data_IF_842166158644
#
_entry.id   IF_842166158644
#
_cell.length_a   1.000
_cell.length_b   1.000
_cell.length_c   1.000
_cell.angle_alpha   90.00
_cell.angle_beta   90.00
_cell.angle_gamma   90.00
#
_symmetry.space_group_name_H-M   'P 1'
#
loop_
_entity.id
_entity.type
_entity.pdbx_description
1 polymer ?
#
# COMPACT_ATOMS: atom_id res chain seq x y z
N UNK A 1 38.04 -8.88 39.90
CA UNK A 1 37.24 -8.64 38.62
C UNK A 1 37.32 -9.69 37.66
N UNK A 2 36.34 -9.83 36.99
CA UNK A 2 35.51 -10.81 36.24
C UNK A 2 36.71 -11.69 35.52
N UNK A 3 36.89 -12.74 35.28
CA UNK A 3 37.37 -13.73 34.18
C UNK A 3 36.33 -14.65 33.52
N UNK A 4 36.24 -14.62 32.26
CA UNK A 4 35.73 -15.29 31.11
C UNK A 4 36.22 -14.63 29.55
N UNK A 5 36.88 -15.40 28.35
CA UNK A 5 36.44 -16.31 28.16
C UNK A 5 35.13 -16.65 27.26
N UNK A 6 34.70 -16.87 26.18
CA UNK A 6 35.09 -17.07 24.75
C UNK A 6 33.49 -17.27 23.90
N UNK A 7 34.43 -17.26 22.60
CA UNK A 7 33.11 -18.06 21.40
C UNK A 7 33.06 -16.80 20.90
N UNK A 8 33.27 -16.50 19.37
CA UNK A 8 32.70 -17.11 18.25
C UNK A 8 31.72 -18.47 18.27
N UNK A 9 30.53 -17.18 17.22
CA UNK A 9 30.09 -17.83 15.84
C UNK A 9 30.09 -17.19 15.13
N UNK A 10 30.23 -17.39 13.94
CA UNK A 10 29.96 -18.27 12.60
C UNK A 10 28.87 -17.62 12.08
N UNK A 11 28.83 -16.23 11.15
CA UNK A 11 29.42 -16.36 9.62
C UNK A 11 28.47 -17.78 8.79
N UNK A 12 27.55 -17.34 8.50
CA UNK A 12 26.72 -18.32 7.29
C UNK A 12 25.80 -17.35 6.62
N UNK A 13 26.54 -16.70 5.54
CA UNK A 13 25.97 -16.61 4.33
C UNK A 13 26.23 -17.80 3.18
N UNK A 14 24.62 -18.10 2.83
CA UNK A 14 24.56 -18.91 2.12
C UNK A 14 22.91 -19.26 2.28
N UNK A 15 22.13 -19.44 0.80
CA UNK A 15 22.11 -19.23 -0.46
C UNK A 15 20.92 -18.93 -1.02
N UNK A 16 21.20 -18.12 -2.08
CA UNK A 16 19.40 -17.92 -2.79
C UNK A 16 19.96 -18.51 -4.22
N UNK A 17 19.59 -19.50 -4.68
CA UNK A 17 19.63 -20.74 -5.84
C UNK A 17 18.19 -20.28 -6.72
N UNK A 18 18.47 -20.52 -8.03
CA UNK A 18 17.08 -20.09 -8.47
C UNK A 18 16.72 -21.70 -8.92
N UNK A 19 15.32 -21.84 -9.17
CA UNK A 19 14.94 -22.54 -9.77
C UNK A 19 13.27 -21.78 -9.62
N UNK A 20 12.14 -21.88 -10.81
CA UNK A 20 12.18 -21.98 -12.35
C UNK A 20 11.48 -21.43 -13.34
N UNK A 21 11.48 -21.37 -14.37
CA UNK A 21 10.51 -20.74 -15.49
C UNK A 21 9.81 -22.23 -15.65
N UNK A 22 8.13 -21.66 -16.06
CA UNK A 22 7.14 -22.38 -16.59
C UNK A 22 5.89 -22.74 -16.27
N UNK A 23 5.10 -21.87 -16.38
CA UNK A 23 3.61 -22.57 -17.06
C UNK A 23 3.14 -21.51 -17.88
N UNK A 24 2.42 -22.00 -19.34
CA UNK A 24 1.97 -21.33 -20.99
C UNK A 24 0.72 -22.29 -20.33
N UNK A 25 -0.17 -20.99 -20.75
CA UNK A 25 -1.96 -20.89 -21.00
C UNK A 25 -2.64 -19.77 -21.17
N UNK A 26 -3.35 -19.53 -22.20
CA UNK A 26 -4.23 -19.12 -22.31
C UNK A 26 -4.56 -17.35 -22.05
N UNK A 27 -4.88 -16.40 -23.35
CA UNK A 27 -5.88 -16.39 -24.56
C UNK A 27 -6.96 -15.42 -23.79
N UNK A 28 -7.13 -14.43 -23.81
CA UNK A 28 -8.65 -13.58 -23.49
C UNK A 28 -8.98 -13.57 -21.94
N UNK A 29 -8.28 -12.18 -21.29
CA UNK A 29 -9.71 -12.13 -19.83
C UNK A 29 -8.92 -10.48 -20.01
N UNK A 30 -9.75 -9.40 -20.68
CA UNK A 30 -10.05 -7.77 -20.61
C UNK A 30 -10.37 -8.03 -19.08
N UNK A 31 -9.59 -8.21 -17.29
CA UNK A 31 -10.04 -7.91 -16.33
C UNK A 31 -8.92 -7.43 -15.78
N UNK A 32 -9.12 -5.69 -16.29
CA UNK A 32 -7.48 -5.45 -15.03
C UNK A 32 -8.92 -5.15 -13.47
N UNK A 33 -8.87 -6.01 -12.98
CA UNK A 33 -9.00 -6.13 -11.39
C UNK A 33 -7.22 -6.13 -11.13
N UNK A 34 -6.55 -5.19 -10.42
CA UNK A 34 -5.60 -5.82 -9.47
C UNK A 34 -5.87 -6.72 -8.28
N UNK A 35 -5.88 -7.81 -8.74
CA UNK A 35 -5.59 -8.63 -7.73
C UNK A 35 -4.45 -8.28 -6.51
N UNK A 36 -4.44 -7.44 -5.88
CA UNK A 36 -3.80 -7.23 -5.13
C UNK A 36 -3.99 -8.53 -3.99
N UNK A 37 -3.32 -9.57 -4.05
CA UNK A 37 -2.88 -10.25 -3.52
C UNK A 37 -1.43 -10.05 -2.64
N UNK A 38 -1.93 -9.18 -1.64
CA UNK A 38 -0.87 -8.66 -0.89
C UNK A 38 -1.42 -9.34 0.51
N UNK A 39 -1.49 -10.38 0.97
CA UNK A 39 -1.47 -11.31 2.39
C UNK A 39 0.30 -11.68 2.50
N UNK A 40 1.06 -10.95 3.11
CA UNK A 40 2.22 -11.80 3.93
C UNK A 40 3.11 -10.29 4.32
N UNK A 41 3.32 -10.52 5.70
CA UNK A 41 4.39 -9.31 6.14
C UNK A 41 3.60 -8.08 6.52
N UNK A 42 2.13 -7.80 7.02
CA UNK A 42 1.68 -6.65 7.97
C UNK A 42 2.13 -6.83 9.00
N UNK A 43 3.49 -5.82 9.48
CA UNK A 43 3.70 -5.65 10.89
C UNK A 43 2.47 -5.66 12.04
N UNK A 44 2.39 -6.21 13.38
CA UNK A 44 1.65 -5.90 13.92
C UNK A 44 0.73 -4.95 14.32
N UNK A 45 -0.27 -4.37 14.11
CA UNK A 45 -0.69 -3.10 13.66
C UNK A 45 -0.59 -2.10 14.88
N UNK A 46 -0.20 -1.38 14.95
CA UNK A 46 0.51 -0.21 16.19
C UNK A 46 -0.84 0.29 16.66
N UNK A 47 -2.39 -0.14 16.34
CA UNK A 47 -3.76 0.89 16.65
C UNK A 47 -4.54 -0.51 16.91
N UNK A 48 -5.54 -0.20 17.36
CA UNK A 48 -6.41 -0.85 17.87
C UNK A 48 -7.09 -1.90 16.52
N UNK A 49 -7.59 -2.93 16.77
CA UNK A 49 -8.64 -3.80 15.20
C UNK A 49 -9.69 -2.40 15.12
N UNK A 50 -10.53 -1.69 15.68
CA UNK A 50 -11.63 -0.52 15.72
C UNK A 50 -11.54 0.17 14.78
N UNK A 51 -9.81 0.63 14.82
CA UNK A 51 -8.84 2.20 14.09
C UNK A 51 -9.20 1.43 13.10
N UNK A 52 -8.40 0.14 13.03
CA UNK A 52 -7.83 -0.45 11.35
C UNK A 52 -8.96 -0.59 10.74
N UNK A 53 -10.26 -1.24 11.18
CA UNK A 53 -11.31 -0.95 10.61
C UNK A 53 -12.29 0.26 10.26
N UNK A 54 -11.78 1.10 11.01
CA UNK A 54 -12.72 2.41 10.31
C UNK A 54 -11.63 3.15 9.23
N UNK A 55 -10.40 3.17 9.47
CA UNK A 55 -9.46 3.76 8.36
C UNK A 55 -9.49 2.90 6.75
N UNK A 56 -10.18 1.66 7.27
CA UNK A 56 -10.27 0.94 6.11
C UNK A 56 -11.40 0.98 5.02
N UNK A 57 -12.39 1.21 6.21
CA UNK A 57 -13.68 1.78 5.65
C UNK A 57 -13.70 3.00 4.90
N UNK A 58 -12.70 4.06 5.92
CA UNK A 58 -12.81 5.34 5.45
C UNK A 58 -11.84 5.37 3.80
N UNK A 59 -10.69 4.58 3.54
CA UNK A 59 -9.91 4.40 2.56
C UNK A 59 -10.71 3.81 1.60
N UNK A 60 -11.75 2.68 1.67
CA UNK A 60 -12.99 2.06 0.38
C UNK A 60 -13.89 3.56 -0.14
N UNK A 61 -14.21 4.19 1.19
CA UNK A 61 -15.05 5.02 0.85
C UNK A 61 -14.44 6.21 -0.22
N UNK A 62 -13.31 6.46 -0.04
CA UNK A 62 -12.45 7.32 -0.84
C UNK A 62 -11.86 6.60 -2.20
N UNK A 63 -11.90 5.09 -2.00
CA UNK A 63 -11.71 4.48 -3.73
C UNK A 63 -12.81 4.62 -3.93
N UNK A 64 -14.43 4.52 -4.10
CA UNK A 64 -15.07 4.85 -4.58
C UNK A 64 -15.61 6.00 -4.96
N UNK A 65 -15.10 7.81 -4.30
CA UNK A 65 -15.23 8.62 -5.08
C UNK A 65 -14.13 8.67 -5.89
N UNK A 66 -12.70 8.47 -5.94
CA UNK A 66 -11.55 7.81 -7.10
C UNK A 66 -12.26 7.63 -8.35
N UNK A 67 -12.80 6.23 -8.33
CA UNK A 67 -13.41 5.55 -9.21
C UNK A 67 -14.89 6.33 -9.90
N UNK A 68 -15.52 6.96 -8.80
CA UNK A 68 -16.84 7.43 -9.31
C UNK A 68 -16.22 8.31 -11.04
N UNK A 69 -17.13 7.56 -11.85
CA UNK A 69 -17.45 8.41 -13.30
C UNK A 69 -18.17 9.76 -13.41
N UNK A 70 -18.61 9.97 -12.58
CA UNK A 70 -19.75 11.21 -12.16
C UNK A 70 -19.08 12.88 -12.27
N UNK A 71 -17.81 12.54 -11.19
CA UNK A 71 -17.31 13.46 -10.73
C UNK A 71 -15.71 13.87 -11.77
N UNK A 72 -15.25 14.75 -11.92
CA UNK A 72 -14.66 15.15 -13.18
C UNK A 72 -13.00 14.75 -12.09
N UNK A 73 -11.58 14.47 -12.59
CA UNK A 73 -10.55 14.27 -12.50
C UNK A 73 -10.42 15.22 -11.09
N UNK A 74 -10.23 16.13 -11.41
CA UNK A 74 -10.09 17.95 -10.34
C UNK A 74 -10.69 17.58 -9.12
N UNK A 75 -11.93 17.18 -9.27
CA UNK A 75 -12.90 17.32 -7.92
C UNK A 75 -12.65 15.81 -7.46
N UNK A 76 -12.75 14.58 -7.65
CA UNK A 76 -12.73 13.53 -6.99
C UNK A 76 -11.29 13.02 -6.58
N UNK A 77 -9.93 13.47 -7.43
CA UNK A 77 -8.66 12.97 -6.85
C UNK A 77 -8.45 14.01 -5.54
N UNK A 78 -8.64 14.56 -5.16
CA UNK A 78 -8.08 16.20 -4.44
C UNK A 78 -9.29 15.43 -3.22
N UNK A 79 -10.21 15.19 -3.35
CA UNK A 79 -11.10 14.62 -2.06
C UNK A 79 -10.60 13.22 -1.77
N UNK A 80 -10.71 12.39 -2.84
CA UNK A 80 -10.41 11.03 -2.18
C UNK A 80 -8.79 11.30 -1.49
N UNK A 81 -7.95 12.09 -1.99
CA UNK A 81 -6.42 12.23 -1.37
C UNK A 81 -6.92 12.91 -0.20
N UNK A 82 -7.61 13.68 0.66
CA UNK A 82 -7.93 13.89 1.60
C UNK A 82 -8.44 13.14 2.67
N UNK A 83 -9.26 12.41 2.25
CA UNK A 83 -9.86 11.07 3.13
C UNK A 83 -8.96 10.14 2.70
N UNK A 84 -7.90 9.63 2.14
CA UNK A 84 -7.16 8.52 2.38
C UNK A 84 -5.93 8.88 3.60
N UNK A 85 -5.24 10.34 3.33
CA UNK A 85 -4.47 10.64 4.27
C UNK A 85 -5.39 10.82 5.78
N UNK A 86 -6.67 10.87 5.83
CA UNK A 86 -7.41 11.03 7.49
C UNK A 86 -7.38 9.45 7.33
N UNK A 87 -7.65 8.19 6.56
CA UNK A 87 -7.21 7.33 7.27
C UNK A 87 -5.98 6.48 7.53
N UNK A 88 -5.32 7.30 7.14
CA UNK A 88 -3.69 7.31 7.76
C UNK A 88 -3.46 7.91 9.07
N UNK A 89 -4.02 9.56 9.27
CA UNK A 89 -4.28 9.46 10.56
C UNK A 89 -5.19 8.43 11.57
N UNK A 90 -5.43 7.71 11.09
CA UNK A 90 -6.39 6.62 12.26
C UNK A 90 -5.34 5.08 12.07
N UNK A 91 -5.58 4.65 11.08
CA UNK A 91 -4.23 3.83 11.24
C UNK A 91 -3.11 4.21 9.86
N UNK A 92 -1.91 4.43 10.68
CA UNK A 92 -0.37 4.75 9.30
C UNK A 92 -0.43 3.86 8.91
N UNK A 93 -0.53 2.23 9.06
CA UNK A 93 -0.14 1.16 8.25
C UNK A 93 -1.12 0.72 7.05
N UNK A 94 -2.15 0.98 7.07
CA UNK A 94 -3.21 1.38 5.98
C UNK A 94 -2.90 1.16 4.70
N UNK A 95 -2.41 0.25 4.24
CA UNK A 95 -1.75 -0.61 2.59
C UNK A 95 -2.73 0.20 1.59
N UNK A 96 -4.22 0.27 1.83
CA UNK A 96 -4.86 0.66 1.00
C UNK A 96 -4.77 2.13 0.58
N UNK A 97 -5.06 2.77 1.83
CA UNK A 97 -4.64 4.61 1.54
C UNK A 97 -3.19 4.65 1.31
N UNK A 98 -2.16 4.09 1.43
CA UNK A 98 -0.79 4.62 1.29
C UNK A 98 -0.69 3.80 -0.62
N UNK A 99 -1.18 3.19 -1.00
CA UNK A 99 -1.03 2.96 -1.94
C UNK A 99 -1.80 4.04 -3.12
N UNK A 100 -3.16 4.10 -2.43
CA UNK A 100 -3.59 5.50 -3.29
C UNK A 100 -3.78 6.45 -3.48
N UNK A 101 -2.76 7.23 -2.26
CA UNK A 101 -2.27 8.13 -2.24
C UNK A 101 -1.32 8.46 -3.00
N UNK A 102 -0.17 7.33 -3.29
CA UNK A 102 0.61 7.27 -4.40
C UNK A 102 0.11 6.92 -5.94
N UNK A 103 -0.79 6.52 -6.31
CA UNK A 103 -1.39 6.54 -7.06
C UNK A 103 -1.90 7.66 -7.53
N UNK A 104 -2.96 8.07 -6.64
CA UNK A 104 -2.94 9.76 -6.79
C UNK A 104 -2.00 10.51 -7.18
N UNK A 105 -0.93 10.88 -6.14
CA UNK A 105 0.41 11.60 -6.62
C UNK A 105 0.99 11.37 -7.99
N UNK A 106 0.99 10.29 -8.17
CA UNK A 106 1.82 10.14 -9.90
C UNK A 106 0.58 10.54 -10.98
N UNK A 107 -0.26 10.57 -11.05
CA UNK A 107 -1.40 10.91 -11.77
C UNK A 107 -1.11 12.25 -11.67
N UNK A 108 -1.04 13.39 -10.87
CA UNK A 108 -0.75 14.43 -10.59
C UNK A 108 0.93 15.04 -11.27
N UNK A 109 1.99 14.13 -10.85
CA UNK A 109 3.20 14.72 -11.46
C UNK A 109 3.24 14.08 -13.05
N UNK A 110 2.29 13.23 -13.46
CA UNK A 110 2.39 13.07 -14.92
C UNK A 110 1.50 13.80 -15.76
N UNK A 111 0.82 14.84 -15.14
CA UNK A 111 -0.05 15.80 -15.61
C UNK A 111 0.78 17.07 -15.47
N UNK A 112 2.02 17.18 -15.05
CA UNK A 112 2.85 18.37 -14.66
C UNK A 112 2.03 19.41 -13.35
N UNK A 113 1.25 18.75 -12.91
CA UNK A 113 0.40 19.65 -11.41
C UNK A 113 0.66 19.47 -10.57
N UNK A 114 0.99 20.37 -9.19
CA UNK A 114 1.85 20.13 -8.33
C UNK A 114 0.46 18.89 -7.59
N UNK A 115 1.20 17.98 -6.65
CA UNK A 115 -0.48 17.29 -5.50
C UNK A 115 -0.79 18.48 -4.73
N UNK A 116 -2.20 18.70 -4.45
CA UNK A 116 -3.05 19.38 -3.50
C UNK A 116 -2.30 18.17 -1.61
N UNK A 117 -2.06 19.76 -1.39
CA UNK A 117 -1.80 19.56 -0.07
C UNK A 117 -2.79 19.89 0.92
N UNK A 118 -2.66 18.95 2.17
CA UNK A 118 -4.08 18.83 3.57
C UNK A 118 -3.47 20.44 3.84
N UNK A 119 -5.12 21.03 3.98
CA UNK A 119 -5.26 22.50 4.45
C UNK A 119 -5.49 22.01 5.85
#
# INVERSE_FOLDING_TARGET
>A
MPIRQGLITAGVVAALAAVGCSTAATKDSKSAEPTVTAAADAPAPAVSPEQQQQAQQLAEEAEKIMLDPALAPREKYPKALGMFRDALTIDPDNALATQSIALIEDIYRSMGRPVPQPT
#
